data_IF_434509889305
#
_entry.id   IF_434509889305
#
_cell.length_a   1.000
_cell.length_b   1.000
_cell.length_c   1.000
_cell.angle_alpha   90.00
_cell.angle_beta   90.00
_cell.angle_gamma   90.00
#
_symmetry.space_group_name_H-M   'P 1'
#
loop_
_entity.id
_entity.type
_entity.pdbx_description
1 polymer ?
#
# COMPACT_ATOMS: atom_id res chain seq x y z
N UNK A 1 -43.17 36.95 -25.63
CA UNK A 1 -42.70 35.90 -25.18
C UNK A 1 -42.50 35.16 -24.14
N UNK A 2 -43.40 34.66 -23.15
CA UNK A 2 -43.12 34.30 -22.40
C UNK A 2 -41.98 33.13 -22.12
N UNK A 3 -40.86 33.54 -20.74
CA UNK A 3 -40.26 32.52 -20.56
C UNK A 3 -40.48 31.40 -19.69
N UNK A 4 -40.23 30.19 -20.38
CA UNK A 4 -40.22 29.04 -20.20
C UNK A 4 -40.11 28.68 -18.36
N UNK A 5 -41.07 28.40 -17.43
CA UNK A 5 -40.65 28.06 -15.96
C UNK A 5 -39.63 26.90 -16.34
N UNK A 6 -38.43 27.67 -15.08
CA UNK A 6 -37.96 27.03 -14.61
C UNK A 6 -37.78 25.18 -14.21
N UNK A 7 -37.65 24.55 -15.00
CA UNK A 7 -38.18 22.94 -14.41
C UNK A 7 -37.37 22.97 -13.42
N UNK A 8 -37.95 23.04 -11.74
CA UNK A 8 -37.12 22.54 -10.65
C UNK A 8 -37.35 21.10 -10.22
N UNK A 9 -36.34 20.65 -10.55
CA UNK A 9 -36.47 18.92 -10.36
C UNK A 9 -36.65 18.96 -9.32
N UNK A 10 -37.83 18.81 -8.11
CA UNK A 10 -37.82 17.99 -6.94
C UNK A 10 -37.53 16.91 -7.13
N UNK A 11 -35.73 16.94 -6.60
CA UNK A 11 -35.33 15.87 -6.34
C UNK A 11 -35.83 14.88 -4.86
N UNK A 12 -36.62 13.71 -5.30
CA UNK A 12 -36.38 12.88 -4.51
C UNK A 12 -35.58 12.38 -3.83
N UNK A 13 -35.61 11.90 -2.45
CA UNK A 13 -34.30 11.28 -1.69
C UNK A 13 -33.77 9.87 -2.21
N UNK A 14 -33.45 10.01 -3.20
CA UNK A 14 -32.74 8.97 -4.21
C UNK A 14 -31.18 8.73 -3.39
N UNK A 15 -31.09 7.64 -2.56
CA UNK A 15 -29.58 7.25 -2.31
C UNK A 15 -28.65 8.13 -3.61
N UNK A 16 -27.90 8.87 -2.28
CA UNK A 16 -26.82 9.86 -3.10
C UNK A 16 -25.75 9.34 -2.99
N UNK A 17 -25.39 8.81 -4.26
CA UNK A 17 -24.48 7.94 -5.07
C UNK A 17 -23.59 9.19 -5.65
N UNK A 18 -22.19 9.33 -5.44
CA UNK A 18 -21.51 10.92 -6.06
C UNK A 18 -20.75 9.68 -7.15
N UNK A 19 -20.39 10.55 -8.19
CA UNK A 19 -19.91 9.86 -9.36
C UNK A 19 -18.86 11.20 -9.24
N UNK A 20 -17.21 10.53 -10.14
CA UNK A 20 -15.94 11.12 -9.79
C UNK A 20 -15.35 10.70 -11.24
N UNK A 21 -14.47 11.32 -11.72
CA UNK A 21 -13.55 11.20 -12.45
C UNK A 21 -12.71 10.60 -12.13
N UNK A 22 -11.55 9.87 -12.32
CA UNK A 22 -10.55 9.13 -11.99
C UNK A 22 -9.68 8.46 -13.51
N UNK A 23 -8.50 9.35 -13.50
CA UNK A 23 -7.60 8.86 -14.98
C UNK A 23 -7.40 7.63 -15.18
N UNK A 24 -7.63 6.81 -14.54
CA UNK A 24 -7.02 5.13 -14.42
C UNK A 24 -8.66 4.59 -14.58
N UNK A 25 -9.59 4.64 -13.62
CA UNK A 25 -10.99 3.93 -13.71
C UNK A 25 -12.11 4.47 -14.83
N UNK A 26 -11.87 5.38 -15.28
CA UNK A 26 -12.95 6.68 -15.97
C UNK A 26 -13.84 7.12 -14.61
N UNK A 27 -15.52 7.04 -14.73
CA UNK A 27 -16.04 7.24 -14.14
C UNK A 27 -16.28 6.13 -13.06
N UNK A 28 -15.96 6.71 -11.65
CA UNK A 28 -16.35 5.91 -10.42
C UNK A 28 -17.22 6.38 -9.82
N UNK A 29 -18.47 5.41 -9.47
CA UNK A 29 -19.82 5.96 -8.71
C UNK A 29 -19.34 4.81 -7.01
N UNK A 30 -19.45 6.36 -5.83
CA UNK A 30 -19.91 5.48 -4.64
C UNK A 30 -20.80 6.02 -3.97
N UNK A 31 -20.90 5.03 -3.07
CA UNK A 31 -22.12 5.33 -2.18
C UNK A 31 -22.23 6.63 -1.33
N UNK A 32 -23.53 6.56 -0.82
CA UNK A 32 -23.37 7.84 0.04
C UNK A 32 -22.49 7.40 1.46
N UNK A 33 -22.43 6.60 1.90
CA UNK A 33 -21.88 6.23 3.28
C UNK A 33 -20.40 6.40 2.89
N UNK A 34 -19.87 5.59 1.43
CA UNK A 34 -17.98 6.10 1.29
C UNK A 34 -17.83 7.52 1.11
N UNK A 35 -18.83 8.18 0.71
CA UNK A 35 -18.58 9.46 0.18
C UNK A 35 -18.28 10.25 1.53
N UNK A 36 -19.24 9.87 2.67
CA UNK A 36 -19.17 10.61 3.67
C UNK A 36 -17.99 10.32 4.61
N UNK A 37 -17.24 9.12 4.56
CA UNK A 37 -16.11 8.65 5.44
C UNK A 37 -14.92 9.43 4.25
N UNK A 38 -15.22 9.17 2.95
CA UNK A 38 -14.13 10.52 2.30
C UNK A 38 -14.59 11.60 2.56
N UNK A 39 -15.07 12.20 3.20
CA UNK A 39 -15.24 13.89 3.37
C UNK A 39 -14.71 14.21 4.94
N UNK A 40 -14.17 12.96 5.41
CA UNK A 40 -13.60 13.52 6.65
C UNK A 40 -12.72 13.83 6.86
N UNK A 41 -12.01 14.84 7.82
CA UNK A 41 -11.05 15.25 7.76
C UNK A 41 -9.35 13.95 7.31
N UNK A 42 -9.69 13.55 8.37
CA UNK A 42 -8.92 11.93 8.48
C UNK A 42 -8.58 11.16 7.09
N UNK A 43 -9.73 11.28 6.23
CA UNK A 43 -9.57 10.60 4.83
C UNK A 43 -8.96 12.19 3.61
N UNK A 44 -9.21 13.20 4.36
CA UNK A 44 -9.29 13.92 3.19
C UNK A 44 -7.45 14.70 3.40
N UNK A 45 -7.03 14.01 4.66
CA UNK A 45 -5.38 14.34 5.13
C UNK A 45 -4.56 13.57 3.82
N UNK A 46 -5.05 12.52 2.89
CA UNK A 46 -4.48 11.09 2.47
C UNK A 46 -3.94 12.00 0.96
N UNK A 47 -4.78 13.92 0.78
CA UNK A 47 -4.90 14.48 -0.41
C UNK A 47 -3.20 15.11 -0.22
N UNK A 48 -2.57 14.83 1.10
CA UNK A 48 -1.15 15.74 1.23
C UNK A 48 -0.42 14.46 1.48
N UNK A 49 -0.65 13.55 1.03
CA UNK A 49 0.83 12.45 1.40
C UNK A 49 0.78 11.79 -0.29
N UNK A 50 1.83 11.67 -0.81
CA UNK A 50 2.36 11.37 -1.92
C UNK A 50 2.42 10.01 -2.38
N UNK A 51 1.46 9.37 -2.79
CA UNK A 51 1.73 7.69 -3.33
C UNK A 51 3.19 6.89 -2.75
N UNK A 52 4.06 7.56 -4.10
CA UNK A 52 5.49 7.22 -4.17
C UNK A 52 6.31 8.23 -3.50
N UNK A 53 6.01 8.59 -2.24
CA UNK A 53 7.07 9.74 -1.59
C UNK A 53 7.66 10.82 -2.66
N UNK A 54 8.82 10.07 -1.88
CA UNK A 54 9.94 12.01 -2.91
C UNK A 54 10.52 11.09 -4.24
N UNK A 55 9.66 10.12 -4.86
CA UNK A 55 9.73 9.33 -5.94
C UNK A 55 9.78 11.16 -7.08
N UNK A 56 8.94 12.12 -6.72
CA UNK A 56 8.43 12.90 -7.43
C UNK A 56 9.94 13.88 -8.31
N UNK A 57 11.11 13.70 -6.67
CA UNK A 57 12.37 13.96 -7.53
C UNK A 57 12.79 13.62 -8.56
N UNK A 58 12.61 12.20 -9.04
CA UNK A 58 13.31 11.38 -9.80
C UNK A 58 12.24 11.36 -11.48
N UNK A 59 11.24 11.09 -10.59
CA UNK A 59 9.94 10.50 -12.45
C UNK A 59 8.92 11.98 -11.79
N UNK A 60 9.23 13.61 -12.50
CA UNK A 60 8.35 14.89 -12.13
C UNK A 60 6.98 14.40 -12.06
N UNK A 61 6.04 13.51 -12.62
CA UNK A 61 5.04 13.58 -13.08
C UNK A 61 4.40 12.38 -11.25
N UNK A 62 5.37 11.79 -10.99
CA UNK A 62 4.79 10.91 -9.71
C UNK A 62 4.12 11.78 -8.75
N UNK A 63 3.30 12.54 -8.95
CA UNK A 63 2.43 13.99 -7.88
C UNK A 63 1.09 13.08 -7.43
N UNK A 64 0.70 12.04 -7.82
CA UNK A 64 -0.23 11.48 -7.26
C UNK A 64 -0.38 10.96 -5.82
N UNK A 65 -1.99 10.62 -5.30
CA UNK A 65 -1.75 11.13 -3.16
C UNK A 65 -2.02 9.06 -3.20
N UNK A 66 -2.38 9.30 -2.08
CA UNK A 66 -2.73 8.31 -1.37
C UNK A 66 -4.27 8.61 -1.43
N UNK A 67 -4.84 9.15 -1.45
CA UNK A 67 -6.28 9.61 -1.86
C UNK A 67 -6.87 9.20 -2.73
N UNK A 68 -6.20 9.84 -3.51
CA UNK A 68 -6.59 9.01 -5.32
C UNK A 68 -6.32 7.64 -5.38
N UNK A 69 -5.45 6.80 -4.80
CA UNK A 69 -5.23 5.44 -4.98
C UNK A 69 -6.38 4.86 -4.09
N UNK A 70 -6.85 5.17 -2.80
CA UNK A 70 -7.82 4.97 -2.20
C UNK A 70 -9.35 4.56 -2.51
N UNK A 71 -9.64 5.78 -3.09
CA UNK A 71 -10.57 5.70 -4.31
C UNK A 71 -11.00 4.47 -4.97
N UNK A 72 -9.70 4.32 -6.08
CA UNK A 72 -9.67 3.30 -6.94
C UNK A 72 -9.68 2.42 -6.46
N UNK A 73 -8.86 1.79 -5.06
CA UNK A 73 -8.57 0.90 -4.27
C UNK A 73 -10.53 0.33 -4.22
N UNK A 74 -11.14 1.03 -3.94
CA UNK A 74 -13.19 1.20 -3.47
C UNK A 74 -13.80 0.93 -4.20
N UNK A 75 -13.12 1.30 -5.95
CA UNK A 75 -13.77 1.57 -6.82
C UNK A 75 -13.39 -0.32 -6.99
N UNK A 76 -12.71 -0.82 -7.25
CA UNK A 76 -11.89 -2.07 -7.61
C UNK A 76 -12.60 -3.10 -6.47
N UNK A 77 -12.59 -3.07 -5.07
CA UNK A 77 -13.18 -3.58 -4.40
C UNK A 77 -14.94 -3.81 -4.86
N UNK A 78 -15.28 -3.15 -5.18
CA UNK A 78 -16.53 -3.14 -5.64
C UNK A 78 -16.64 -3.76 -7.02
N UNK A 79 -16.42 -3.55 -8.08
CA UNK A 79 -16.12 -4.40 -9.14
C UNK A 79 -15.69 -5.85 -8.88
N UNK A 80 -14.93 -6.05 -8.10
CA UNK A 80 -14.59 -7.60 -7.42
C UNK A 80 -15.73 -8.17 -6.54
N UNK A 81 -16.67 -7.35 -5.88
CA UNK A 81 -17.35 -8.08 -5.25
C UNK A 81 -18.74 -8.71 -6.19
N UNK A 82 -19.05 -7.57 -7.41
CA UNK A 82 -20.47 -7.84 -8.31
C UNK A 82 -19.77 -8.89 -8.98
N UNK A 83 -18.39 -8.93 -9.90
CA UNK A 83 -17.62 -9.86 -10.51
C UNK A 83 -18.37 -11.37 -9.84
N UNK A 84 -17.69 -11.45 -8.80
CA UNK A 84 -18.44 -12.72 -7.80
C UNK A 84 -19.72 -13.03 -7.89
N UNK A 85 -20.42 -12.19 -7.43
CA UNK A 85 -22.22 -12.02 -7.25
C UNK A 85 -22.61 -12.63 -8.52
N UNK A 86 -22.08 -11.33 -9.51
CA UNK A 86 -22.63 -12.37 -11.28
C UNK A 86 -22.08 -13.82 -11.86
N UNK A 87 -20.64 -14.17 -10.72
CA UNK A 87 -20.38 -15.72 -10.87
C UNK A 87 -21.19 -17.11 -9.81
N UNK A 88 -21.44 -16.31 -9.28
CA UNK A 88 -21.93 -17.32 -8.42
C UNK A 88 -23.39 -16.79 -7.71
N UNK A 89 -24.20 -16.59 -8.61
CA UNK A 89 -25.81 -15.90 -8.22
C UNK A 89 -26.53 -17.36 -7.98
N UNK A 90 -27.96 -16.81 -8.11
CA UNK A 90 -28.59 -18.14 -7.82
C UNK A 90 -28.38 -19.43 -8.35
N UNK A 91 -28.30 -19.10 -10.08
CA UNK A 91 -28.59 -19.78 -10.71
C UNK A 91 -26.94 -20.74 -11.33
N UNK A 92 -26.38 -20.11 -10.49
CA UNK A 92 -25.07 -21.06 -10.62
C UNK A 92 -24.99 -22.24 -10.19
N UNK A 93 -23.73 -23.16 -10.74
CA UNK A 93 -23.22 -24.16 -10.20
C UNK A 93 -22.87 -24.41 -8.94
N UNK A 94 -22.41 -23.15 -8.52
CA UNK A 94 -21.73 -23.01 -6.78
C UNK A 94 -22.49 -21.51 -6.58
N UNK A 95 -23.80 -21.80 -6.34
CA UNK A 95 -24.20 -20.66 -5.74
C UNK A 95 -23.44 -19.71 -4.68
N UNK A 96 -23.25 -18.29 -4.15
CA UNK A 96 -22.63 -17.73 -2.86
C UNK A 96 -23.44 -16.49 -2.80
N UNK A 97 -23.76 -16.37 -1.44
CA UNK A 97 -24.76 -14.98 -0.88
C UNK A 97 -23.52 -14.37 -1.12
N UNK A 98 -23.68 -13.17 -0.94
CA UNK A 98 -22.85 -11.96 -0.93
C UNK A 98 -23.73 -10.61 -0.32
N UNK A 99 -24.00 -10.05 0.81
CA UNK A 99 -24.87 -9.55 1.18
C UNK A 99 -24.90 -8.02 0.98
N UNK A 100 -25.68 -7.06 0.72
CA UNK A 100 -25.28 -5.88 0.37
C UNK A 100 -24.21 -4.89 2.10
N UNK A 101 -24.45 -5.63 3.10
CA UNK A 101 -23.61 -5.51 4.00
C UNK A 101 -21.91 -5.77 3.95
N UNK A 102 -21.86 -7.24 3.37
CA UNK A 102 -20.84 -7.56 3.09
C UNK A 102 -20.26 -6.78 2.31
N UNK A 103 -21.15 -6.51 1.12
CA UNK A 103 -20.75 -5.52 0.03
C UNK A 103 -20.09 -4.61 0.59
N UNK A 104 -20.49 -3.66 1.22
CA UNK A 104 -20.15 -2.40 1.64
C UNK A 104 -18.90 -2.41 2.31
N UNK A 105 -19.08 -3.31 2.80
CA UNK A 105 -17.98 -3.72 4.08
C UNK A 105 -16.55 -3.50 3.65
N UNK A 106 -16.59 -4.58 2.05
CA UNK A 106 -15.17 -4.73 1.39
C UNK A 106 -15.15 -3.34 1.24
N UNK A 107 -16.10 -2.55 0.70
CA UNK A 107 -15.79 -0.95 0.12
C UNK A 107 -15.02 0.16 0.79
N UNK A 108 -15.86 -0.31 2.21
CA UNK A 108 -15.36 0.81 3.19
C UNK A 108 -13.62 0.96 3.34
N UNK A 109 -13.45 -0.98 3.89
CA UNK A 109 -11.95 -1.54 4.06
C UNK A 109 -11.16 -0.81 2.71
N UNK A 110 -11.71 -1.52 1.60
CA UNK A 110 -11.03 -0.99 0.57
C UNK A 110 -10.51 0.88 0.44
N UNK A 111 -11.48 1.49 0.71
CA UNK A 111 -11.19 2.99 0.92
C UNK A 111 -10.46 3.16 1.99
N UNK A 112 -10.34 2.84 3.32
CA UNK A 112 -9.68 3.02 4.52
C UNK A 112 -7.80 2.70 5.13
N UNK A 113 -8.08 1.61 3.52
CA UNK A 113 -6.98 0.56 4.29
C UNK A 113 -5.57 1.73 4.10
N UNK A 114 -5.68 2.61 3.71
CA UNK A 114 -4.61 3.52 3.39
C UNK A 114 -4.30 5.17 4.01
N UNK A 115 -4.90 4.78 5.18
CA UNK A 115 -5.50 6.22 6.46
C UNK A 115 -4.63 6.02 6.87
N UNK A 116 -3.81 4.84 7.25
CA UNK A 116 -2.73 4.95 8.24
C UNK A 116 -1.02 5.11 7.69
N UNK A 117 -1.07 5.73 6.48
CA UNK A 117 0.39 6.09 5.84
C UNK A 117 0.30 7.65 6.54
N UNK A 118 2.14 7.67 6.85
CA UNK A 118 2.64 8.61 7.36
C UNK A 118 3.22 9.68 5.98
N UNK A 119 4.10 10.38 6.37
CA UNK A 119 4.44 11.63 5.24
C UNK A 119 5.46 10.84 4.60
N UNK A 120 5.14 11.28 3.26
CA UNK A 120 6.16 10.22 2.16
C UNK A 120 6.20 9.23 2.23
N UNK A 121 4.72 8.39 2.63
CA UNK A 121 4.25 6.81 2.20
C UNK A 121 5.28 5.78 3.06
N UNK A 122 5.95 5.04 1.69
CA UNK A 122 7.37 4.35 2.75
C UNK A 122 7.99 4.68 3.09
N UNK A 123 9.16 5.98 3.00
CA UNK A 123 9.76 6.15 4.02
C UNK A 123 9.59 6.86 5.18
N UNK A 124 8.03 6.59 5.93
CA UNK A 124 7.72 6.79 7.04
C UNK A 124 7.95 5.65 8.05
N UNK A 125 7.25 4.52 7.50
CA UNK A 125 6.86 3.37 8.47
C UNK A 125 8.50 2.44 7.74
N UNK A 126 9.24 2.16 6.61
CA UNK A 126 10.24 1.44 6.43
C UNK A 126 11.42 1.42 6.76
N UNK A 127 12.08 3.18 6.56
CA UNK A 127 13.35 3.61 6.90
C UNK A 127 12.86 4.43 8.21
N UNK A 128 12.14 5.71 8.27
CA UNK A 128 12.10 6.30 9.65
C UNK A 128 11.56 6.22 10.73
N UNK A 129 10.35 5.14 10.57
CA UNK A 129 10.14 4.49 11.84
C UNK A 129 10.78 2.91 12.54
N UNK A 130 10.88 1.94 11.22
CA UNK A 130 12.07 1.35 11.80
C UNK A 130 12.85 1.27 12.25
N UNK A 131 14.32 2.21 12.22
CA UNK A 131 15.12 2.74 12.72
C UNK A 131 15.22 2.70 14.09
N UNK A 132 13.44 3.04 14.36
CA UNK A 132 13.24 3.44 16.20
C UNK A 132 12.80 2.05 16.63
N UNK A 133 12.77 0.76 16.10
CA UNK A 133 11.95 -0.54 16.71
C UNK A 133 10.79 -0.35 17.23
N UNK A 134 10.43 0.65 17.05
CA UNK A 134 8.73 0.44 17.09
C UNK A 134 8.03 -0.55 16.61
N UNK A 135 6.78 -1.06 16.80
CA UNK A 135 5.90 -1.34 16.22
C UNK A 135 4.83 -0.64 15.35
N UNK A 136 5.03 0.41 14.49
CA UNK A 136 4.24 0.70 14.06
C UNK A 136 4.11 0.02 12.24
N UNK A 137 2.47 -0.35 11.77
CA UNK A 137 2.46 -0.53 10.58
C UNK A 137 1.29 0.51 10.23
N UNK A 138 1.17 1.01 8.60
CA UNK A 138 0.33 1.54 8.12
C UNK A 138 -0.73 0.72 8.13
N UNK A 139 -1.19 0.05 8.22
CA UNK A 139 -2.32 -1.11 8.48
C UNK A 139 -2.91 -1.20 10.12
N UNK A 140 -2.40 -1.41 10.64
CA UNK A 140 -2.82 -1.21 11.90
C UNK A 140 -3.24 0.18 12.53
N UNK A 141 -2.54 1.26 11.80
CA UNK A 141 -2.73 2.60 12.11
C UNK A 141 -4.34 2.99 11.17
N UNK A 142 -4.25 2.77 10.05
CA UNK A 142 -5.55 2.67 9.59
C UNK A 142 -6.69 1.79 10.10
N UNK A 143 -6.67 1.34 10.96
CA UNK A 143 -8.05 0.61 11.71
C UNK A 143 -8.20 1.43 13.02
N UNK A 144 -7.02 2.07 13.62
CA UNK A 144 -7.13 3.20 14.35
C UNK A 144 -7.91 4.42 13.87
N UNK A 145 -7.27 4.95 13.43
CA UNK A 145 -8.35 5.95 12.14
C UNK A 145 -9.34 5.57 12.14
N UNK A 146 -9.91 4.34 11.14
CA UNK A 146 -10.78 4.62 10.92
C UNK A 146 -12.06 4.29 12.03
N UNK A 147 -11.66 3.69 13.40
CA UNK A 147 -12.26 3.63 14.68
C UNK A 147 -12.67 4.90 15.00
N UNK A 148 -12.00 6.03 14.92
CA UNK A 148 -11.82 7.47 15.47
C UNK A 148 -13.23 7.88 14.20
N UNK A 149 -13.00 8.07 13.28
CA UNK A 149 -14.20 7.89 11.74
C UNK A 149 -15.50 7.38 12.26
N UNK A 150 -15.44 6.19 12.88
CA UNK A 150 -16.72 5.70 13.40
C UNK A 150 -17.65 5.99 14.09
N UNK A 151 -17.16 7.26 15.10
CA UNK A 151 -17.51 8.02 15.98
C UNK A 151 -18.12 9.23 15.63
N UNK A 152 -18.08 9.62 15.06
CA UNK A 152 -18.56 11.11 14.03
C UNK A 152 -19.93 10.49 14.02
N UNK A 153 -20.81 11.33 14.61
CA UNK A 153 -22.38 11.19 14.40
C UNK A 153 -23.12 11.00 12.85
N UNK A 154 -22.53 11.65 12.71
CA UNK A 154 -23.09 11.52 10.82
C UNK A 154 -22.83 10.22 10.14
N UNK A 155 -21.32 9.75 10.69
CA UNK A 155 -21.47 8.34 10.33
C UNK A 155 -21.73 7.29 11.05
N UNK A 156 -21.44 7.60 11.87
CA UNK A 156 -22.51 6.47 12.84
C UNK A 156 -23.68 6.62 12.74
N UNK A 157 -24.76 7.37 12.12
CA UNK A 157 -26.09 7.68 11.67
C UNK A 157 -26.03 6.49 10.42
N UNK A 158 -25.12 6.70 9.47
CA UNK A 158 -25.38 6.05 8.16
C UNK A 158 -24.68 4.89 8.49
N UNK A 159 -23.92 4.31 9.36
CA UNK A 159 -23.02 3.00 10.03
C UNK A 159 -24.76 2.56 10.10
N UNK A 160 -25.65 3.07 10.83
CA UNK A 160 -26.69 2.10 11.52
C UNK A 160 -27.93 2.15 10.02
N UNK A 161 -28.11 3.38 9.68
CA UNK A 161 -28.81 3.19 8.36
C UNK A 161 -28.67 2.29 7.17
N UNK A 162 -27.36 1.40 7.18
CA UNK A 162 -26.60 0.86 6.00
C UNK A 162 -26.10 -0.46 6.93
N UNK A 163 -26.97 -0.54 8.15
CA UNK A 163 -27.14 -1.87 9.42
C UNK A 163 -25.62 -2.17 9.19
N UNK A 164 -24.61 -1.56 9.47
CA UNK A 164 -23.04 -1.59 9.73
C UNK A 164 -22.79 -1.39 10.97
N UNK A 165 -22.94 -1.02 11.76
CA UNK A 165 -22.90 -0.63 13.22
C UNK A 165 -22.33 -1.97 14.00
N UNK A 166 -22.67 -3.17 13.48
CA UNK A 166 -21.48 -4.20 14.11
C UNK A 166 -20.58 -4.52 13.37
N UNK A 167 -20.51 -3.89 12.08
CA UNK A 167 -19.73 -4.49 11.15
C UNK A 167 -18.29 -4.38 11.10
N UNK A 168 -17.73 -3.51 11.99
CA UNK A 168 -16.17 -2.84 12.26
C UNK A 168 -15.27 -3.65 12.22
N UNK A 169 -15.56 -4.81 13.37
CA UNK A 169 -14.29 -6.29 13.22
C UNK A 169 -14.44 -6.50 11.94
N UNK A 170 -15.48 -6.96 11.15
CA UNK A 170 -14.78 -7.25 9.76
C UNK A 170 -14.39 -6.10 9.15
N UNK A 171 -14.41 -4.89 8.95
CA UNK A 171 -13.75 -4.42 8.14
C UNK A 171 -12.30 -4.13 8.62
N UNK A 172 -12.16 -3.83 9.76
CA UNK A 172 -10.75 -3.96 10.51
C UNK A 172 -10.09 -4.52 9.89
N UNK A 173 -10.66 -6.31 10.37
CA UNK A 173 -10.11 -7.53 9.67
C UNK A 173 -10.10 -7.48 8.42
N UNK A 174 -10.70 -6.89 7.28
CA UNK A 174 -10.32 -6.78 5.60
C UNK A 174 -9.10 -5.91 5.49
N UNK A 175 -9.15 -4.61 6.02
CA UNK A 175 -7.80 -3.65 6.55
C UNK A 175 -6.68 -4.37 7.11
N UNK A 176 -6.77 -4.99 8.02
CA UNK A 176 -5.21 -5.86 8.83
C UNK A 176 -5.82 -6.67 8.99
N UNK A 177 -5.68 -7.71 8.24
CA UNK A 177 -5.99 -9.70 8.43
C UNK A 177 -5.22 -9.56 9.57
N UNK A 178 -5.68 -10.82 10.74
CA UNK A 178 -4.44 -11.30 11.50
C UNK A 178 -3.06 -12.25 10.90
N UNK A 179 -1.83 -12.18 11.65
CA UNK A 179 -1.10 -12.38 10.62
C UNK A 179 -1.70 -14.35 11.15
N UNK A 180 -0.55 -14.89 10.20
CA UNK A 180 -0.48 -16.39 9.85
C UNK A 180 -2.09 -17.07 9.40
N UNK A 181 -3.20 -16.22 9.41
CA UNK A 181 -4.26 -16.67 8.76
C UNK A 181 -4.19 -17.40 7.84
N UNK A 182 -3.68 -17.86 6.74
CA UNK A 182 -3.43 -18.54 5.72
C UNK A 182 -2.19 -19.35 5.51
N UNK A 183 -1.68 -19.25 6.59
CA UNK A 183 -0.36 -20.61 6.99
C UNK A 183 -0.33 -21.50 6.70
N UNK A 184 -0.31 -22.42 5.29
CA UNK A 184 -0.53 -23.77 5.02
C UNK A 184 0.53 -25.10 5.61
N UNK A 185 0.19 -25.87 5.82
CA UNK A 185 0.80 -26.99 6.34
C UNK A 185 2.03 -27.34 5.46
N UNK A 186 3.03 -28.26 5.25
CA UNK A 186 3.81 -28.59 4.54
C UNK A 186 3.43 -29.27 3.38
N UNK A 187 2.47 -30.31 3.88
CA UNK A 187 1.78 -31.21 2.26
C UNK A 187 0.72 -29.64 1.47
N UNK A 188 0.53 -28.87 1.58
CA UNK A 188 -0.22 -27.83 1.64
C UNK A 188 -2.18 -28.37 1.37
N UNK A 189 -1.79 -29.42 2.17
CA UNK A 189 -3.58 -30.20 2.03
C UNK A 189 -4.17 -29.39 2.91
N UNK A 190 -4.14 -28.31 3.99
CA UNK A 190 -5.13 -27.91 4.98
C UNK A 190 -4.24 -26.60 5.30
N UNK A 191 -4.90 -26.06 6.46
CA UNK A 191 -4.42 -24.81 7.20
C UNK A 191 -3.92 -24.89 8.40
N UNK A 192 -2.65 -24.50 9.25
CA UNK A 192 -1.66 -24.72 9.85
C UNK A 192 -2.80 -24.16 11.17
N UNK A 193 -3.24 -22.60 10.98
CA UNK A 193 -3.61 -22.10 11.75
C UNK A 193 -5.21 -22.49 11.65
N UNK A 194 -5.56 -22.12 13.38
CA UNK A 194 -7.20 -22.33 13.06
C UNK A 194 -7.87 -21.17 12.40
N UNK A 195 -9.24 -20.88 12.45
CA UNK A 195 -9.95 -19.38 11.94
C UNK A 195 -9.72 -18.77 13.01
N UNK A 196 -8.79 -17.34 12.79
CA UNK A 196 -8.57 -16.16 13.54
C UNK A 196 -9.46 -14.94 13.38
N UNK A 197 -10.63 -15.23 12.02
CA UNK A 197 -11.39 -13.95 12.32
C UNK A 197 -12.55 -14.18 12.71
N UNK A 198 -13.22 -12.90 13.71
CA UNK A 198 -14.43 -12.47 14.49
C UNK A 198 -15.51 -12.01 13.29
N UNK A 199 -15.24 -11.09 12.87
CA UNK A 199 -16.17 -10.76 11.65
C UNK A 199 -16.86 -11.45 11.00
N UNK A 200 -15.99 -12.69 10.05
CA UNK A 200 -16.92 -13.94 9.30
C UNK A 200 -16.42 -15.22 9.30
N UNK A 201 -16.83 -15.87 9.40
CA UNK A 201 -16.88 -17.28 9.34
C UNK A 201 -16.42 -17.70 7.87
N UNK A 202 -15.43 -19.27 8.28
CA UNK A 202 -14.61 -19.57 6.88
C UNK A 202 -15.39 -19.53 5.73
N UNK A 203 -16.39 -19.73 5.53
CA UNK A 203 -17.16 -19.94 4.47
C UNK A 203 -17.49 -18.23 3.54
N UNK A 204 -17.51 -17.11 4.53
CA UNK A 204 -16.75 -16.27 4.01
C UNK A 204 -15.42 -15.82 3.64
N UNK A 205 -14.80 -16.48 3.89
CA UNK A 205 -12.93 -16.34 3.74
C UNK A 205 -12.40 -15.72 2.48
N UNK A 206 -13.21 -15.67 1.16
CA UNK A 206 -12.61 -15.31 0.48
C UNK A 206 -12.63 -13.67 0.08
N UNK A 207 -13.49 -12.73 0.97
CA UNK A 207 -13.61 -11.44 1.48
C UNK A 207 -12.70 -11.17 1.55
N UNK A 208 -12.02 -11.53 2.74
CA UNK A 208 -10.61 -10.98 3.17
C UNK A 208 -9.26 -11.49 2.49
N UNK A 209 -9.12 -11.61 1.03
CA UNK A 209 -8.52 -11.90 0.11
C UNK A 209 -8.81 -10.96 -1.09
N UNK A 210 -9.84 -10.00 -1.05
CA UNK A 210 -10.33 -8.91 -1.88
C UNK A 210 -9.33 -7.61 -1.68
N UNK A 211 -9.36 -7.10 -0.45
CA UNK A 211 -8.94 -6.07 0.08
C UNK A 211 -6.94 -6.13 0.45
N UNK A 212 -6.95 -6.76 1.07
CA UNK A 212 -5.46 -7.62 1.54
C UNK A 212 -5.23 -9.01 1.31
N UNK A 213 -4.73 -9.28 0.71
CA UNK A 213 -4.71 -10.59 0.39
C UNK A 213 -3.15 -11.11 0.87
N UNK A 214 -2.88 -11.88 2.27
CA UNK A 214 -2.04 -12.16 3.00
C UNK A 214 -1.99 -13.77 2.45
N UNK A 215 -2.53 -14.64 1.84
CA UNK A 215 -2.13 -15.85 1.24
C UNK A 215 -1.08 -15.43 0.06
N UNK A 216 -1.81 -14.57 -0.74
CA UNK A 216 -0.70 -14.82 -2.36
C UNK A 216 -0.18 -13.55 -2.70
N UNK A 217 -1.05 -12.25 -2.44
CA UNK A 217 -0.89 -10.78 -2.65
C UNK A 217 -1.72 -10.59 -3.33
N UNK A 218 -2.61 -11.37 -4.37
CA UNK A 218 -3.45 -11.19 -5.14
C UNK A 218 -4.76 -9.90 -4.66
N UNK A 219 -4.74 -8.75 -4.23
CA UNK A 219 -5.25 -7.63 -4.12
C UNK A 219 -5.80 -6.97 -4.99
N UNK A 220 -6.79 -5.91 -4.60
CA UNK A 220 -7.59 -4.81 -5.67
C UNK A 220 -6.07 -3.25 -5.60
N UNK A 221 -6.19 -3.52 -3.99
CA UNK A 221 -4.74 -2.36 -3.88
C UNK A 221 -3.89 -3.01 -4.81
N UNK A 222 -3.40 -3.47 -5.02
CA UNK A 222 -2.24 -4.19 -6.24
C UNK A 222 -2.64 -3.93 -7.55
N UNK A 223 -4.06 -4.36 -7.89
CA UNK A 223 -4.37 -3.56 -9.10
C UNK A 223 -4.48 -2.16 -9.75
N UNK A 224 -5.00 -1.33 -8.38
CA UNK A 224 -5.01 0.12 -8.52
C UNK A 224 -3.60 0.43 -8.66
N UNK A 225 -2.75 -0.05 -8.08
CA UNK A 225 -1.01 0.75 -7.94
C UNK A 225 -0.59 0.43 -8.96
N UNK A 226 -0.71 -0.62 -9.43
CA UNK A 226 0.07 -0.94 -10.85
C UNK A 226 -0.69 -0.16 -11.60
N UNK A 227 -1.62 -0.21 -12.19
CA UNK A 227 -2.05 0.72 -13.13
C UNK A 227 -1.54 1.83 -12.89
N UNK A 228 -2.22 2.68 -11.87
CA UNK A 228 -1.62 4.10 -11.23
C UNK A 228 -0.30 4.16 -11.07
N UNK A 229 0.46 4.16 -10.60
CA UNK A 229 1.56 4.36 -10.71
C UNK A 229 2.32 4.15 -12.04
N UNK A 230 1.64 2.98 -12.95
CA UNK A 230 2.44 3.25 -14.34
C UNK A 230 2.13 4.42 -15.31
N UNK A 231 0.77 4.65 -15.15
CA UNK A 231 0.25 5.96 -15.72
C UNK A 231 1.13 7.03 -15.28
N UNK A 232 1.29 7.19 -13.83
CA UNK A 232 2.12 8.70 -13.65
C UNK A 232 3.80 8.41 -13.60
N UNK A 233 4.41 7.14 -13.89
CA UNK A 233 5.64 7.08 -14.14
C UNK A 233 5.97 6.92 -15.60
N UNK A 234 5.33 6.74 -16.31
CA UNK A 234 5.68 6.61 -17.61
C UNK A 234 5.65 5.64 -18.15
N UNK A 235 5.14 4.41 -17.44
CA UNK A 235 5.98 2.79 -17.33
C UNK A 235 4.44 2.43 -18.28
N UNK A 236 4.97 1.29 -19.40
CA UNK A 236 4.14 0.42 -19.63
C UNK A 236 2.98 -0.30 -18.78
N UNK A 237 1.95 -0.50 -18.35
CA UNK A 237 1.04 -0.82 -17.49
C UNK A 237 0.64 -2.51 -18.68
N UNK A 238 1.57 -3.73 -18.13
CA UNK A 238 1.38 -5.30 -18.73
C UNK A 238 0.04 -6.04 -18.27
N UNK A 239 -0.28 -5.39 -17.31
CA UNK A 239 -1.55 -6.65 -16.37
C UNK A 239 -3.04 -5.95 -17.03
N UNK A 240 -4.22 -6.28 -16.90
CA UNK A 240 -5.17 -6.52 -17.24
C UNK A 240 -5.90 -6.64 -16.06
N UNK A 241 -6.48 -5.75 -14.55
CA UNK A 241 -7.65 -6.65 -13.91
C UNK A 241 -8.92 -6.60 -14.41
N UNK A 242 -9.28 -5.76 -15.36
CA UNK A 242 -10.49 -5.95 -15.99
C UNK A 242 -10.77 -7.38 -16.67
N UNK A 243 -9.90 -8.23 -17.37
CA UNK A 243 -9.38 -9.55 -18.18
C UNK A 243 -9.79 -10.58 -16.15
N UNK A 244 -9.04 -10.10 -15.68
CA UNK A 244 -8.77 -11.36 -14.66
C UNK A 244 -10.18 -11.26 -13.60
N UNK A 245 -10.80 -10.31 -13.54
CA UNK A 245 -12.45 -10.23 -12.84
C UNK A 245 -12.98 -10.99 -13.47
N UNK A 246 -12.88 -11.31 -14.98
CA UNK A 246 -14.03 -12.36 -15.63
C UNK A 246 -14.03 -13.78 -15.20
N UNK A 247 -12.80 -14.08 -14.55
CA UNK A 247 -12.21 -14.85 -14.56
C UNK A 247 -11.77 -15.95 -12.97
N UNK A 248 -12.23 -14.68 -12.32
CA UNK A 248 -12.21 -15.08 -10.61
C UNK A 248 -13.77 -16.28 -10.59
N UNK A 249 -13.29 -16.53 -9.35
CA UNK A 249 -14.36 -17.60 -8.76
C UNK A 249 -14.12 -18.02 -7.15
N UNK A 250 -14.77 -18.19 -6.79
CA UNK A 250 -14.48 -18.76 -5.06
C UNK A 250 -15.02 -20.05 -5.13
N UNK A 251 -13.95 -20.57 -4.76
CA UNK A 251 -14.32 -22.68 -4.53
C UNK A 251 -13.59 -22.50 -3.19
N UNK A 252 -14.01 -23.99 -2.43
CA UNK A 252 -13.74 -24.37 -0.69
C UNK A 252 -12.70 -25.00 -1.26
N UNK A 253 -11.40 -24.86 0.13
CA UNK A 253 -10.23 -25.73 0.20
C UNK A 253 -9.61 -25.64 1.61
N UNK A 254 -10.06 -26.92 2.10
CA UNK A 254 -9.62 -26.92 3.04
C UNK A 254 -10.01 -26.38 4.59
N UNK A 255 -11.59 -26.44 3.95
CA UNK A 255 -12.65 -25.38 4.55
C UNK A 255 -12.91 -24.23 4.77
N UNK A 256 -11.96 -23.49 3.91
CA UNK A 256 -12.03 -22.45 3.81
C UNK A 256 -12.71 -21.63 2.20
N UNK A 257 -12.88 -20.99 1.73
CA UNK A 257 -13.51 -20.43 0.67
C UNK A 257 -12.31 -19.30 -0.14
N UNK A 258 -11.42 -19.59 -1.13
CA UNK A 258 -10.91 -18.77 -2.08
C UNK A 258 -11.08 -18.24 -3.21
N UNK A 259 -10.21 -17.19 -3.35
CA UNK A 259 -10.63 -16.38 -4.60
C UNK A 259 -9.88 -17.29 -5.54
N UNK A 260 -10.36 -17.69 -6.12
CA UNK A 260 -9.52 -19.12 -7.55
C UNK A 260 -9.83 -18.37 -8.86
N UNK A 261 -8.50 -18.94 -9.59
CA UNK A 261 -8.28 -17.98 -11.39
C UNK A 261 -8.51 -19.24 -12.58
N UNK A 262 -9.07 -18.97 -13.39
CA UNK A 262 -8.86 -20.07 -14.63
C UNK A 262 -7.51 -20.31 -14.87
N UNK A 263 -7.26 -21.37 -15.37
CA UNK A 263 -5.94 -22.34 -15.50
C UNK A 263 -5.11 -20.95 -16.15
N UNK A 264 -6.21 -21.04 -17.86
CA UNK A 264 -5.36 -19.73 -18.49
C UNK A 264 -5.36 -18.84 -18.57
N UNK A 265 -5.41 -17.89 -17.28
CA UNK A 265 -4.93 -16.71 -16.98
C UNK A 265 -4.09 -17.22 -15.97
N UNK A 266 -3.03 -18.17 -16.06
CA UNK A 266 -1.52 -18.32 -15.33
C UNK A 266 -0.76 -17.12 -15.16
N UNK A 267 -0.42 -16.89 -16.74
CA UNK A 267 0.65 -16.25 -17.76
C UNK A 267 0.30 -14.54 -17.16
N UNK A 268 -1.49 -14.39 -17.00
CA UNK A 268 -1.75 -13.28 -17.28
C UNK A 268 -1.36 -12.78 -15.74
N UNK A 269 -1.58 -13.65 -14.84
CA UNK A 269 -1.28 -13.46 -13.17
C UNK A 269 0.46 -13.77 -13.15
N UNK A 270 0.53 -13.99 -13.67
CA UNK A 270 2.25 -13.94 -13.41
C UNK A 270 3.02 -12.06 -13.98
N UNK A 271 2.09 -11.82 -14.92
CA UNK A 271 2.61 -10.22 -15.49
C UNK A 271 2.09 -9.45 -14.05
N UNK A 272 1.26 -9.92 -13.71
CA UNK A 272 1.03 -8.97 -11.89
C UNK A 272 2.29 -8.85 -11.49
N UNK A 273 3.07 -9.79 -10.65
CA UNK A 273 4.28 -10.18 -9.76
C UNK A 273 5.20 -9.65 -10.72
N UNK A 274 5.24 -9.84 -12.34
CA UNK A 274 6.36 -8.84 -12.96
C UNK A 274 6.88 -7.48 -13.23
N UNK A 275 4.79 -7.08 -13.07
CA UNK A 275 4.74 -5.72 -13.04
C UNK A 275 5.41 -4.58 -11.90
N UNK A 276 4.61 -5.56 -10.52
CA UNK A 276 5.30 -5.21 -9.27
C UNK A 276 6.89 -5.17 -9.16
N UNK A 277 7.44 -6.36 -9.54
CA UNK A 277 9.02 -6.27 -9.99
C UNK A 277 9.64 -5.35 -10.74
N UNK A 278 9.10 -4.67 -12.02
CA UNK A 278 9.37 -3.48 -12.61
C UNK A 278 9.43 -2.29 -11.89
N UNK A 279 7.91 -2.38 -11.31
CA UNK A 279 8.01 -0.76 -10.51
C UNK A 279 8.76 -0.93 -9.52
N UNK A 280 9.24 -1.45 -8.66
CA UNK A 280 9.95 -1.74 -7.74
C UNK A 280 11.27 -1.74 -8.26
N UNK A 281 11.82 -1.97 -9.15
CA UNK A 281 13.88 -1.95 -9.64
C UNK A 281 13.66 -0.66 -10.27
N UNK A 282 12.41 -0.12 -11.17
CA UNK A 282 12.99 1.02 -12.17
C UNK A 282 12.83 2.48 -11.09
N UNK A 283 11.69 2.34 -10.50
CA UNK A 283 11.18 3.45 -9.71
C UNK A 283 10.89 3.57 -7.96
N UNK A 284 10.40 2.43 -7.47
CA UNK A 284 10.12 2.55 -6.13
C UNK A 284 11.46 2.52 -5.13
N UNK A 285 12.61 1.99 -5.52
CA UNK A 285 13.96 1.40 -5.45
C UNK A 285 15.11 2.18 -6.06
N UNK A 286 14.71 3.36 -6.84
CA UNK A 286 15.90 4.30 -8.02
C UNK A 286 16.53 4.54 -7.25
N UNK A 287 17.78 4.34 -7.32
CA UNK A 287 18.82 4.82 -7.07
C UNK A 287 18.98 6.22 -5.77
N UNK A 288 18.96 7.09 -6.70
CA UNK A 288 18.72 9.01 -6.78
C UNK A 288 17.96 8.75 -5.47
N UNK A 289 16.22 8.19 -5.84
CA UNK A 289 15.66 8.38 -5.08
C UNK A 289 15.47 7.71 -3.28
N UNK A 290 16.27 6.80 -3.27
CA UNK A 290 16.71 6.11 -2.16
C UNK A 290 17.79 6.90 -1.77
N UNK A 291 18.81 7.66 -2.41
CA UNK A 291 19.80 8.76 -1.68
C UNK A 291 18.99 9.54 -1.26
N UNK A 292 17.80 10.72 -1.69
CA UNK A 292 17.29 11.43 -1.24
C UNK A 292 16.59 11.05 0.04
N UNK A 293 15.85 9.85 -0.01
CA UNK A 293 15.15 9.66 1.35
C UNK A 293 16.59 8.88 2.73
N UNK A 294 17.15 8.76 2.24
CA UNK A 294 18.30 8.77 3.29
C UNK A 294 18.60 9.76 3.74
N UNK A 295 18.65 10.96 3.19
CA UNK A 295 19.38 12.56 3.57
C UNK A 295 18.28 12.82 4.03
N UNK A 296 16.39 12.37 3.61
CA UNK A 296 15.58 13.45 4.49
C UNK A 296 14.82 12.52 5.66
N UNK A 297 15.10 11.41 6.07
CA UNK A 297 15.11 10.53 7.31
C UNK A 297 16.29 11.11 8.01
N UNK A 298 17.71 11.48 7.90
CA UNK A 298 18.67 12.24 8.57
C UNK A 298 18.14 13.86 8.76
N UNK A 299 17.75 14.15 8.16
CA UNK A 299 17.31 15.23 8.72
C UNK A 299 15.87 15.46 9.28
N UNK A 300 15.14 14.39 9.38
CA UNK A 300 13.43 14.25 10.36
C UNK A 300 14.46 13.98 11.66
N UNK A 301 15.24 13.07 11.69
CA UNK A 301 16.46 12.64 12.90
C UNK A 301 16.92 14.10 13.49
N UNK A 302 17.89 14.97 13.24
CA UNK A 302 18.38 16.07 13.74
C UNK A 302 17.28 16.96 14.44
N UNK A 303 15.84 17.30 13.45
CA UNK A 303 14.73 17.81 13.93
C UNK A 303 14.12 16.93 15.43
N UNK A 304 14.33 15.98 15.48
CA UNK A 304 14.05 15.25 16.77
C UNK A 304 15.27 15.21 18.04
N UNK A 305 16.46 15.25 17.36
CA UNK A 305 17.59 15.48 18.20
C UNK A 305 17.40 16.89 18.72
N UNK A 306 17.09 18.03 18.15
CA UNK A 306 17.17 19.29 18.44
C UNK A 306 15.57 20.05 19.62
N UNK A 307 14.52 19.01 19.15
CA UNK A 307 13.39 18.92 20.50
C UNK A 307 13.74 18.00 21.67
N UNK A 308 14.42 17.38 21.75
CA UNK A 308 15.30 16.52 23.16
C UNK A 308 15.86 17.44 24.30
N UNK A 309 16.35 18.55 23.32
CA UNK A 309 17.30 19.54 23.94
C UNK A 309 17.35 20.53 24.75
N UNK A 310 16.37 21.77 24.49
CA UNK A 310 16.03 23.00 24.75
C UNK A 310 14.49 23.29 24.17
N UNK A 311 14.05 24.81 25.01
CA UNK A 311 12.86 25.23 25.01
C UNK A 311 11.63 24.38 24.10
N UNK A 312 10.54 24.17 24.46
CA UNK A 312 9.65 23.45 23.29
C UNK A 312 9.00 24.00 22.64
N UNK A 313 8.66 25.07 22.77
CA UNK A 313 7.30 26.21 22.48
C UNK A 313 7.70 26.37 20.99
N UNK A 314 9.03 26.72 20.05
CA UNK A 314 8.37 27.13 19.21
C UNK A 314 8.77 25.60 18.18
N UNK A 315 9.34 24.95 18.69
CA UNK A 315 9.23 23.79 17.71
C UNK A 315 7.92 22.84 17.66
N UNK A 316 7.52 22.88 19.14
CA UNK A 316 5.80 22.27 19.15
C UNK A 316 5.08 23.27 18.09
N UNK A 317 5.44 24.42 18.15
CA UNK A 317 4.30 24.92 17.14
C UNK A 317 4.46 24.61 15.77
N UNK A 318 5.61 24.59 15.33
CA UNK A 318 5.75 23.48 14.00
C UNK A 318 5.51 22.37 13.87
N UNK A 319 5.23 22.01 14.74
CA UNK A 319 4.94 20.33 14.83
C UNK A 319 3.48 20.03 15.34
N UNK A 320 3.38 20.79 16.16
CA UNK A 320 2.01 20.32 17.11
C UNK A 320 3.05 19.57 18.71
N UNK A 321 1.68 19.87 19.71
CA UNK A 321 2.06 19.05 21.26
C UNK A 321 2.39 17.84 20.33
N UNK A 322 3.38 17.02 20.87
CA UNK A 322 3.02 15.59 20.90
C UNK A 322 3.27 14.91 19.73
N UNK A 323 3.46 15.43 18.55
CA UNK A 323 3.95 15.44 16.90
C UNK A 323 5.29 15.06 16.72
N UNK A 324 5.71 14.64 17.54
CA UNK A 324 7.42 14.48 17.05
C UNK A 324 7.24 13.32 16.27
N UNK A 325 8.30 13.53 14.71
CA UNK A 325 8.46 12.48 14.32
C UNK A 325 8.84 11.24 14.71
N UNK A 326 7.53 10.16 15.13
CA UNK A 326 8.16 8.93 15.02
C UNK A 326 7.65 9.12 16.52
N UNK A 327 7.30 9.77 17.02
CA UNK A 327 5.71 9.60 18.52
C UNK A 327 4.53 9.43 17.83
N UNK A 328 4.66 8.28 17.77
CA UNK A 328 2.98 7.89 17.11
C UNK A 328 2.37 7.11 17.99
N UNK A 329 2.03 7.56 19.28
CA UNK A 329 1.46 7.09 19.99
C UNK A 329 -0.32 6.91 20.71
N UNK A 330 -0.26 8.13 19.88
CA UNK A 330 -2.16 8.51 19.54
C UNK A 330 -2.39 8.87 18.11
N UNK A 331 -3.77 9.27 17.88
CA UNK A 331 -3.78 8.74 16.19
C UNK A 331 -4.05 10.56 16.18
N UNK A 332 -4.66 11.32 17.22
CA UNK A 332 -5.00 12.91 17.11
C UNK A 332 -2.93 13.53 16.27
N UNK A 333 -2.46 13.46 16.95
CA UNK A 333 -0.59 13.79 16.69
C UNK A 333 -0.60 12.97 15.29
N UNK A 334 -0.95 11.90 14.90
CA UNK A 334 -0.63 11.17 13.55
C UNK A 334 -1.22 12.11 12.54
N UNK A 335 -2.63 12.18 12.88
CA UNK A 335 -3.46 13.22 11.79
C UNK A 335 -2.79 14.11 11.43
N UNK A 336 -2.00 14.84 12.01
CA UNK A 336 -1.56 16.29 11.94
C UNK A 336 -0.29 15.66 10.82
N UNK A 337 0.27 14.81 10.81
CA UNK A 337 1.49 14.83 10.06
C UNK A 337 0.74 14.32 8.91
N UNK A 338 1.92 15.06 7.47
CA UNK A 338 1.42 15.07 6.59
C UNK A 338 2.88 15.46 5.63
N UNK A 339 2.81 15.12 4.26
CA UNK A 339 3.99 15.45 3.45
C UNK A 339 4.75 17.02 3.60
N UNK A 340 3.95 18.01 4.30
CA UNK A 340 4.41 19.33 4.81
C UNK A 340 5.60 19.51 5.27
N UNK A 341 5.31 18.99 6.40
CA UNK A 341 6.68 18.51 7.32
C UNK A 341 7.96 18.98 6.77
N UNK A 342 8.13 18.42 4.93
CA UNK A 342 9.42 18.87 4.62
C UNK A 342 9.22 20.42 4.32
N UNK A 343 8.35 20.85 3.73
CA UNK A 343 8.39 22.62 3.53
C UNK A 343 8.41 23.20 5.10
N UNK A 344 7.72 22.79 6.17
CA UNK A 344 8.34 23.12 7.49
C UNK A 344 9.07 23.18 8.04
N UNK A 345 10.01 22.31 8.16
CA UNK A 345 11.76 22.20 8.34
C UNK A 345 12.20 23.10 7.27
N UNK A 346 12.48 22.85 6.19
CA UNK A 346 12.76 23.84 4.97
C UNK A 346 12.80 25.26 5.23
N UNK A 347 11.28 25.55 5.84
CA UNK A 347 11.36 27.07 5.54
C UNK A 347 11.22 28.24 6.70
N UNK A 348 11.52 26.87 8.06
CA UNK A 348 11.85 27.44 9.35
C UNK A 348 13.23 28.09 9.78
N UNK A 349 12.69 29.28 10.08
CA UNK A 349 14.35 29.89 10.33
C UNK A 349 14.78 29.49 11.54
N UNK A 350 14.16 28.76 12.79
CA UNK A 350 15.09 28.55 13.50
C UNK A 350 16.33 27.79 13.92
N UNK A 351 17.10 28.17 14.87
CA UNK A 351 18.88 28.01 15.16
C UNK A 351 18.67 26.33 14.96
N UNK A 352 17.70 26.18 15.57
CA UNK A 352 18.15 24.64 16.48
C UNK A 352 17.92 23.45 15.56
N UNK A 353 16.82 24.14 14.40
CA UNK A 353 16.55 23.05 13.32
C UNK A 353 17.64 23.03 11.61
N UNK A 354 18.70 24.17 12.09
CA UNK A 354 19.65 24.57 10.96
C UNK A 354 20.12 23.60 10.67
N UNK A 355 20.67 22.33 10.84
CA UNK A 355 20.90 21.37 10.35
C UNK A 355 20.41 19.92 9.11
N UNK A 356 19.14 20.03 10.11
CA UNK A 356 18.06 19.28 9.48
C UNK A 356 17.74 20.58 7.70
N UNK A 357 17.53 21.65 8.27
CA UNK A 357 17.37 22.36 7.26
C UNK A 357 18.17 22.44 5.98
N UNK A 358 19.44 22.80 6.35
CA UNK A 358 20.71 22.51 5.36
C UNK A 358 20.24 21.23 4.90
N UNK A 359 20.75 20.47 5.15
CA UNK A 359 20.45 18.88 4.56
C UNK A 359 19.06 19.20 3.30
N UNK A 360 18.06 19.61 3.82
CA UNK A 360 16.93 19.86 2.68
C UNK A 360 17.21 21.11 1.53
N UNK A 361 17.92 21.83 2.00
CA UNK A 361 18.91 22.81 1.02
C UNK A 361 19.45 22.45 0.05
N UNK A 362 20.47 21.10 0.63
CA UNK A 362 21.30 20.88 -0.48
C UNK A 362 20.60 19.53 -1.28
N UNK A 363 19.41 19.37 -1.07
CA UNK A 363 18.28 18.17 -1.67
C UNK A 363 17.22 19.15 -2.45
N UNK A 364 17.30 20.47 -2.47
CA UNK A 364 16.70 21.56 -3.31
C UNK A 364 17.95 21.94 -4.23
N UNK A 365 18.83 21.92 -3.68
CA UNK A 365 20.46 22.37 -5.24
C UNK A 365 20.75 21.44 -5.24
N UNK A 366 20.16 20.16 -5.75
CA UNK A 366 20.41 18.75 -6.02
C UNK A 366 22.29 18.51 -5.82
N UNK A 367 22.48 18.74 -4.45
CA UNK A 367 23.62 18.56 -3.76
C UNK A 367 23.41 16.80 -2.78
N UNK A 368 23.26 15.94 -3.75
CA UNK A 368 22.98 14.81 -3.26
C UNK A 368 23.63 13.51 -3.07
N UNK A 369 23.48 12.79 -1.99
CA UNK A 369 24.28 12.06 -2.04
C UNK A 369 25.00 10.95 -2.90
N UNK A 370 26.22 10.76 -3.33
CA UNK A 370 26.65 9.95 -4.82
C UNK A 370 27.01 8.21 -4.44
N UNK A 371 25.75 7.85 -5.21
CA UNK A 371 26.22 6.20 -4.90
C UNK A 371 28.00 5.96 -5.44
N UNK A 372 28.86 4.96 -4.07
CA UNK A 372 29.71 4.63 -4.46
C UNK A 372 30.26 3.12 -4.73
N UNK A 373 28.91 2.34 -4.70
CA UNK A 373 29.19 0.93 -4.68
C UNK A 373 27.71 0.53 -4.94
N UNK A 374 27.48 -0.76 -5.77
CA UNK A 374 26.35 -1.67 -6.11
C UNK A 374 26.56 -3.06 -6.31
N UNK A 375 26.16 -3.08 -5.36
CA UNK A 375 26.37 -5.14 -5.02
C UNK A 375 24.95 -6.04 -5.37
N UNK A 376 25.11 -6.72 -5.76
CA UNK A 376 23.77 -7.75 -6.06
C UNK A 376 24.33 -8.97 -5.72
N UNK A 377 23.15 -9.78 -4.46
CA UNK A 377 23.52 -10.80 -4.15
C UNK A 377 22.27 -11.71 -4.01
N UNK A 378 22.13 -12.95 -3.72
CA UNK A 378 21.43 -14.22 -3.76
C UNK A 378 21.44 -14.30 -2.25
N UNK A 379 20.17 -14.56 -2.16
CA UNK A 379 19.56 -15.15 -0.44
C UNK A 379 20.63 -16.43 0.56
N UNK A 380 21.97 -16.98 -0.35
CA UNK A 380 22.88 -17.21 0.19
C UNK A 380 23.65 -16.68 1.13
N UNK A 381 23.93 -15.75 0.76
CA UNK A 381 24.80 -14.65 1.70
C UNK A 381 24.33 -13.87 2.87
N UNK A 382 24.48 -13.75 3.70
CA UNK A 382 24.16 -13.14 4.73
C UNK A 382 24.44 -11.99 4.97
N UNK A 383 22.68 -10.69 5.40
CA UNK A 383 23.25 -9.32 4.98
C UNK A 383 24.33 -8.52 5.76
N UNK A 384 24.81 -9.41 7.40
CA UNK A 384 25.84 -8.84 8.10
C UNK A 384 27.31 -8.90 7.15
N UNK A 385 27.47 -10.38 6.25
CA UNK A 385 28.73 -10.59 5.33
C UNK A 385 28.60 -8.90 4.18
N UNK A 386 27.60 -8.98 3.80
CA UNK A 386 27.76 -7.91 3.03
C UNK A 386 27.77 -6.46 3.66
N UNK A 387 27.58 -6.64 4.51
CA UNK A 387 27.95 -5.24 5.17
C UNK A 387 29.49 -5.31 5.15
N UNK A 388 29.99 -6.43 5.98
CA UNK A 388 31.07 -6.46 6.66
C UNK A 388 32.11 -6.37 4.92
N UNK A 389 31.41 -7.00 3.70
CA UNK A 389 32.47 -6.76 2.78
C UNK A 389 32.26 -5.16 2.06
N UNK A 390 30.73 -4.67 1.76
CA UNK A 390 30.66 -2.65 1.54
C UNK A 390 31.63 -2.31 2.83
N UNK A 391 31.68 -2.54 3.81
CA UNK A 391 32.53 -1.75 5.04
C UNK A 391 34.05 -2.10 4.76
N UNK A 392 34.64 -2.84 3.86
CA UNK A 392 35.80 -2.98 3.80
C UNK A 392 36.09 -1.99 2.10
N UNK A 393 35.40 -1.62 1.81
CA UNK A 393 35.45 -1.56 0.52
C UNK A 393 35.33 0.24 0.83
N UNK A 394 34.57 0.38 1.78
CA UNK A 394 34.82 2.11 2.36
C UNK A 394 36.48 2.52 2.97
N UNK A 395 36.91 1.22 4.10
CA UNK A 395 38.18 1.36 4.55
C UNK A 395 39.16 1.78 3.73
N UNK A 396 39.07 1.20 2.15
CA UNK A 396 40.02 1.47 0.83
C UNK A 396 39.91 2.98 0.33
N UNK A 397 38.60 3.15 0.28
CA UNK A 397 38.40 4.83 -0.22
C UNK A 397 38.66 6.09 0.62
N UNK A 398 39.80 5.73 2.06
CA UNK A 398 39.91 6.79 3.03
C UNK A 398 38.83 8.03 3.53
N UNK A 399 37.72 7.57 3.06
CA UNK A 399 36.81 8.25 3.30
C UNK A 399 36.26 7.82 5.06
N UNK A 400 35.68 8.99 5.78
CA UNK A 400 35.49 8.61 7.19
C UNK A 400 33.92 7.86 7.44
N UNK A 401 34.18 7.31 7.98
CA UNK A 401 32.99 6.24 8.50
C UNK A 401 31.86 6.43 8.55
N UNK A 402 31.79 8.18 9.04
CA UNK A 402 30.87 8.81 9.35
C UNK A 402 29.56 9.48 8.18
N UNK A 403 30.52 9.47 7.19
CA UNK A 403 29.73 10.00 5.85
C UNK A 403 29.10 8.80 5.00
N UNK A 404 29.48 7.55 5.00
CA UNK A 404 29.22 6.28 4.54
C UNK A 404 27.67 5.89 4.67
N UNK A 405 26.44 5.52 3.48
CA UNK A 405 25.20 5.09 3.99
C UNK A 405 24.80 3.42 3.19
N UNK A 406 24.79 2.77 3.87
CA UNK A 406 24.70 1.23 3.20
C UNK A 406 22.99 0.73 3.19
N UNK A 407 22.17 0.84 2.15
CA UNK A 407 20.90 0.67 2.56
C UNK A 407 20.87 -0.68 1.68
N UNK A 408 20.33 -1.53 2.02
CA UNK A 408 19.78 -3.30 1.57
C UNK A 408 18.18 -2.96 0.98
N UNK A 409 18.18 -3.43 -0.64
CA UNK A 409 17.04 -3.13 -0.59
C UNK A 409 16.20 -5.29 -1.43
N UNK A 410 15.20 -5.48 -0.80
CA UNK A 410 15.09 -6.69 -1.47
C UNK A 410 14.23 -6.94 -2.32
N UNK A 411 14.23 -7.43 -3.72
CA UNK A 411 13.60 -7.67 -4.87
C UNK A 411 12.75 -8.71 -4.51
N UNK A 412 11.33 -8.99 -4.24
CA UNK A 412 10.60 -10.21 -4.31
C UNK A 412 9.21 -9.48 -5.30
N UNK A 413 8.56 -10.90 -5.21
CA UNK A 413 7.21 -11.23 -6.11
C UNK A 413 6.10 -10.52 -4.82
N UNK A 414 6.37 -9.75 -3.60
CA UNK A 414 5.04 -9.60 -2.82
C UNK A 414 4.92 -10.53 -1.98
N UNK A 415 5.58 -11.77 -1.91
CA UNK A 415 5.18 -12.66 -1.66
C UNK A 415 6.16 -13.47 -0.21
N UNK A 416 6.55 -12.81 0.17
CA UNK A 416 7.88 -13.27 0.97
C UNK A 416 8.63 -14.25 0.77
N UNK A 417 9.66 -14.55 -0.17
CA UNK A 417 10.32 -14.95 -0.87
C UNK A 417 9.88 -16.70 -1.75
N UNK A 418 8.45 -16.76 -1.28
CA UNK A 418 8.19 -17.78 -2.11
C UNK A 418 7.74 -17.08 -3.52
N UNK A 419 7.82 -18.44 -4.49
CA UNK A 419 7.35 -18.57 -6.10
C UNK A 419 6.16 -18.01 -6.23
N UNK A 420 5.90 -16.91 -6.92
CA UNK A 420 4.83 -16.64 -7.79
C UNK A 420 3.91 -17.72 -8.40
N UNK A 421 2.26 -17.45 -7.94
CA UNK A 421 1.62 -18.55 -8.69
C UNK A 421 1.46 -19.74 -7.29
N UNK A 422 2.37 -19.96 -6.27
CA UNK A 422 2.87 -21.17 -5.59
C UNK A 422 1.36 -21.27 -4.58
N UNK A 423 0.70 -19.96 -3.96
CA UNK A 423 -0.38 -20.24 -3.20
C UNK A 423 -1.66 -19.35 -4.26
N UNK A 424 -1.68 -20.05 -5.39
CA UNK A 424 -2.89 -19.68 -6.11
C UNK A 424 -3.54 -20.29 -6.79
N UNK A 425 -4.89 -20.89 -6.01
CA UNK A 425 -5.74 -21.89 -7.00
C UNK A 425 -6.30 -21.60 -8.25
N UNK A 426 -5.86 -22.84 -8.99
CA UNK A 426 -6.70 -22.82 -10.08
C UNK A 426 -7.78 -23.75 -10.72
N UNK A 427 -8.41 -23.44 -11.41
CA UNK A 427 -9.49 -24.31 -12.13
C UNK A 427 -9.69 -24.46 -13.68
N UNK A 428 -10.19 -25.06 -14.16
CA UNK A 428 -10.44 -25.61 -15.22
C UNK A 428 -11.34 -25.51 -16.03
N UNK A 429 -11.86 -24.69 -17.74
CA UNK A 429 -13.28 -25.16 -18.05
C UNK A 429 -13.59 -26.83 -17.57
N UNK A 430 -13.56 -27.75 -17.98
CA UNK A 430 -14.04 -29.10 -17.26
C UNK A 430 -13.95 -29.68 -16.12
N UNK A 431 -13.46 -28.98 -15.20
CA UNK A 431 -13.63 -29.50 -14.03
C UNK A 431 -13.66 -27.70 -12.58
N UNK A 432 -14.95 -27.36 -13.06
CA UNK A 432 -14.45 -25.71 -13.12
C UNK A 432 -14.94 -25.63 -11.88
N UNK A 433 -15.43 -26.48 -10.47
CA UNK A 433 -15.36 -26.43 -9.21
C UNK A 433 -14.28 -27.29 -7.86
N UNK A 434 -13.89 -27.51 -9.08
CA UNK A 434 -12.31 -28.61 -8.14
C UNK A 434 -11.28 -27.50 -8.08
N UNK A 435 -10.56 -26.83 -7.14
CA UNK A 435 -9.35 -26.34 -7.40
C UNK A 435 -8.34 -27.36 -7.49
N UNK A 436 -7.07 -26.66 -7.86
CA UNK A 436 -6.24 -26.86 -8.14
C UNK A 436 -4.62 -26.01 -7.49
N UNK A 437 -4.10 -26.56 -7.67
CA UNK A 437 -2.40 -26.11 -7.61
C UNK A 437 -1.24 -25.95 -8.99
N UNK A 438 -1.02 -24.84 -9.53
CA UNK A 438 -0.05 -25.19 -10.41
C UNK A 438 1.33 -26.32 -10.04
N UNK A 439 1.68 -27.44 -11.13
CA UNK A 439 2.87 -28.23 -10.64
C UNK A 439 4.25 -27.22 -10.25
N UNK A 440 5.05 -27.52 -10.35
CA UNK A 440 6.79 -27.12 -10.09
C UNK A 440 7.21 -26.56 -11.46
N UNK A 441 7.05 -27.59 -12.34
CA UNK A 441 7.07 -27.52 -14.17
C UNK A 441 6.14 -26.79 -14.70
N UNK A 442 5.16 -26.26 -14.39
CA UNK A 442 4.24 -25.39 -14.39
C UNK A 442 4.68 -23.87 -13.98
N UNK A 443 4.86 -23.76 -13.30
CA UNK A 443 5.01 -22.28 -12.59
C UNK A 443 6.38 -22.10 -12.98
N UNK A 444 7.24 -23.16 -13.50
CA UNK A 444 8.76 -22.90 -13.85
C UNK A 444 8.57 -22.60 -15.42
N UNK A 445 7.69 -22.86 -16.50
CA UNK A 445 7.74 -22.54 -17.54
C UNK A 445 6.80 -21.44 -17.56
N UNK A 446 6.09 -21.01 -16.86
CA UNK A 446 5.64 -19.31 -16.71
C UNK A 446 6.36 -18.61 -16.49
N UNK A 447 7.26 -18.44 -16.08
CA UNK A 447 8.87 -17.87 -15.67
C UNK A 447 9.80 -17.83 -16.77
N UNK A 448 9.85 -18.68 -17.54
CA UNK A 448 11.10 -18.75 -18.22
C UNK A 448 11.04 -17.95 -19.69
N UNK A 449 9.50 -17.68 -19.76
CA UNK A 449 9.19 -16.66 -20.29
C UNK A 449 9.10 -15.10 -20.25
N UNK A 450 9.97 -15.30 -19.10
CA UNK A 450 10.24 -13.49 -18.20
C UNK A 450 11.55 -13.99 -17.35
N UNK A 451 12.43 -13.13 -18.24
CA UNK A 451 14.02 -13.46 -17.84
C UNK A 451 14.64 -12.54 -17.09
N UNK A 452 14.22 -12.27 -15.88
CA UNK A 452 14.87 -11.69 -15.21
C UNK A 452 14.88 -12.47 -13.55
N UNK A 453 15.88 -12.51 -12.74
CA UNK A 453 15.58 -13.62 -11.29
C UNK A 453 15.74 -12.11 -10.49
N UNK A 454 14.81 -12.37 -9.47
CA UNK A 454 14.74 -12.00 -8.03
C UNK A 454 16.54 -11.74 -7.57
N UNK A 455 17.22 -10.62 -7.66
CA UNK A 455 18.13 -10.03 -6.98
C UNK A 455 18.06 -9.77 -6.33
N UNK A 456 18.28 -9.71 -5.11
CA UNK A 456 18.35 -8.26 -3.68
C UNK A 456 19.57 -7.28 -4.01
N UNK A 457 19.67 -6.41 -3.41
CA UNK A 457 20.68 -5.48 -4.12
C UNK A 457 20.94 -4.47 -2.88
N UNK A 458 22.53 -4.83 -2.24
CA UNK A 458 23.07 -3.30 -1.82
C UNK A 458 23.38 -2.07 -2.24
N UNK A 459 23.48 -1.25 -1.87
CA UNK A 459 24.00 0.26 -2.27
C UNK A 459 24.39 0.79 -1.61
N UNK A 460 25.69 1.59 -1.69
CA UNK A 460 26.43 2.39 -0.77
C UNK A 460 26.53 3.39 -1.23
N UNK A 461 26.40 4.60 -0.74
CA UNK A 461 25.84 6.38 -0.74
C UNK A 461 26.87 7.10 0.02
N UNK A 462 27.36 8.10 -0.33
CA UNK A 462 28.76 8.94 0.50
C UNK A 462 28.33 10.55 0.48
N UNK A 463 28.18 10.85 1.50
CA UNK A 463 28.34 12.36 1.41
C UNK A 463 29.36 13.24 0.64
N UNK A 464 28.92 13.86 -1.13
CA UNK A 464 30.37 14.15 -1.50
C UNK A 464 30.93 15.12 -0.73
N UNK A 465 32.44 14.67 -0.83
CA UNK A 465 33.17 16.45 -0.45
C UNK A 465 33.28 17.52 -1.99
N UNK A 466 32.60 18.63 -1.09
CA UNK A 466 32.25 19.67 -2.36
C UNK A 466 33.42 19.79 -3.60
N UNK A 467 33.53 19.66 -4.69
CA UNK A 467 34.15 20.09 -5.25
C UNK A 467 34.38 21.44 -5.48
N UNK A 468 35.29 22.17 -5.52
CA UNK A 468 35.46 23.83 -5.40
C UNK A 468 35.63 24.05 -6.88
#
# INVERSE_FOLDING_TARGET
MALDPLVVDTVKEESLSKVFQDPIHGSIELPEICVAIMDTPEFQRLRHIKQLGLTCLVYPTAVHTRFDHSIGVCHLADEMVQALRRRHGPSSSYPIDITEEEHLCVMIAGLCRNLGFGPFSHLFDQRFMRNKKKDYTPLAMSVKIFGEICKEPTIENLLQKYKLDKENKFIEELINPPPGLWEKDSTRSAYKTPWLCEGRGQDKSFLYLIVKNTLNGIDVAKWDYCARDCYFLGISNSFDHQRLLKYARVLQFGGRSEICFKFKEAFHLYNLYRMRHILHTRAYQHTVKNAIEIMFSKALEEVEKSLTNREKTNLNMLFGEGNLPGKVDNVQDFLSLTDDIYRRILLCPHRDIANARAILEKIEKRQLYKLVEEATYNDKVKQEEILQRTWRALTDLDSPAEMAYIETVRFDYGVNREEPLRNVHFFTKTEPNVPFFLRQEQRTKEKQFSSEPTKDRATLHEEGKKNI
#
